data_IF_748007408564
#
_entry.id   IF_748007408564
#
_cell.length_a   1.000
_cell.length_b   1.000
_cell.length_c   1.000
_cell.angle_alpha   90.00
_cell.angle_beta   90.00
_cell.angle_gamma   90.00
#
_symmetry.space_group_name_H-M   'P 1'
#
loop_
_entity.id
_entity.type
_entity.pdbx_description
1 polymer ?
#
# COMPACT_ATOMS: atom_id res chain seq x y z
N UNK A 1 3.96 19.47 3.50
CA UNK A 1 4.08 18.17 4.72
C UNK A 1 5.44 17.61 4.45
N UNK A 2 6.15 17.16 5.52
CA UNK A 2 7.21 16.78 5.39
C UNK A 2 7.13 14.97 6.00
N UNK A 3 7.91 14.43 5.44
CA UNK A 3 8.39 12.91 5.45
C UNK A 3 9.37 12.66 6.19
N UNK A 4 9.28 11.74 7.25
CA UNK A 4 10.55 11.77 7.65
C UNK A 4 10.08 9.53 7.80
N UNK A 5 11.34 9.12 7.17
CA UNK A 5 11.66 7.94 7.43
C UNK A 5 11.95 7.12 8.78
N UNK A 6 10.90 6.50 9.64
CA UNK A 6 11.33 5.61 10.68
C UNK A 6 11.67 4.70 11.06
N UNK A 7 12.78 3.61 10.91
CA UNK A 7 12.30 2.28 11.30
C UNK A 7 12.51 1.62 12.59
N UNK A 8 12.02 0.15 12.73
CA UNK A 8 12.49 -0.26 13.64
C UNK A 8 13.73 -1.10 13.74
N UNK A 9 15.19 0.12 13.92
CA UNK A 9 16.27 0.04 13.24
C UNK A 9 16.98 -1.90 14.39
N UNK A 10 16.48 -2.02 15.14
CA UNK A 10 16.90 -3.11 15.80
C UNK A 10 16.16 -3.84 15.45
N UNK A 11 15.43 -4.27 14.85
CA UNK A 11 14.43 -5.20 14.29
C UNK A 11 14.55 -5.51 12.85
N UNK A 12 14.45 -4.40 12.34
CA UNK A 12 14.19 -4.34 10.48
C UNK A 12 12.98 -5.08 10.40
N UNK A 13 11.98 -5.12 10.80
CA UNK A 13 11.00 -5.92 10.43
C UNK A 13 9.86 -5.26 9.68
N UNK A 14 10.00 -4.00 10.14
CA UNK A 14 8.54 -2.82 9.42
C UNK A 14 9.16 -1.59 9.50
N UNK A 15 9.10 -0.72 8.57
CA UNK A 15 9.76 0.44 8.30
C UNK A 15 8.50 1.43 8.35
N UNK A 16 8.49 2.42 9.40
CA UNK A 16 7.41 3.48 9.03
C UNK A 16 7.76 4.77 9.20
N UNK A 17 6.62 5.49 7.90
CA UNK A 17 6.83 6.33 7.05
C UNK A 17 5.83 7.68 7.91
N UNK A 18 6.36 8.41 8.20
CA UNK A 18 5.41 9.63 8.79
C UNK A 18 5.13 11.12 7.96
N UNK A 19 3.96 11.78 7.96
CA UNK A 19 4.17 12.98 7.27
C UNK A 19 4.06 13.64 8.63
N UNK A 20 4.73 14.85 8.56
CA UNK A 20 4.76 16.03 9.40
C UNK A 20 4.07 17.30 9.13
N UNK A 21 3.16 18.05 9.41
CA UNK A 21 2.96 18.76 9.27
C UNK A 21 3.38 20.14 10.45
N UNK A 22 3.33 21.35 9.93
CA UNK A 22 3.64 22.23 10.43
C UNK A 22 4.10 22.30 12.21
N UNK A 23 5.39 22.64 12.64
CA UNK A 23 5.47 22.50 13.87
C UNK A 23 5.48 20.71 14.75
N UNK A 24 6.07 20.38 13.55
CA UNK A 24 6.75 19.03 13.77
C UNK A 24 5.36 17.74 14.66
N UNK A 25 4.10 18.68 14.29
CA UNK A 25 3.10 17.30 14.77
C UNK A 25 2.85 16.61 13.70
N UNK A 26 2.63 15.09 14.17
CA UNK A 26 2.69 14.03 13.06
C UNK A 26 1.06 14.36 12.59
N UNK A 27 0.56 14.36 11.19
CA UNK A 27 -0.08 14.38 10.40
C UNK A 27 -0.74 13.06 10.11
N UNK A 28 0.32 12.23 9.86
CA UNK A 28 -0.14 10.78 9.50
C UNK A 28 0.83 9.53 9.74
N UNK A 29 0.80 8.74 9.24
CA UNK A 29 2.09 7.65 9.02
C UNK A 29 1.40 6.28 8.38
N UNK A 30 2.50 5.44 7.71
CA UNK A 30 2.05 4.15 7.12
C UNK A 30 3.15 3.23 7.12
N UNK A 31 3.03 1.68 7.94
CA UNK A 31 4.01 0.92 7.65
C UNK A 31 3.98 -0.20 6.29
N UNK A 32 5.34 -0.48 6.31
CA UNK A 32 5.59 -1.07 5.06
C UNK A 32 6.41 -1.74 5.97
N UNK A 33 5.95 -3.25 5.53
CA UNK A 33 7.17 -4.57 5.48
C UNK A 33 6.78 -5.41 4.62
N UNK A 34 8.02 -6.74 4.06
CA UNK A 34 8.01 -7.31 3.08
C UNK A 34 6.65 -8.84 3.26
N UNK A 35 6.20 -9.04 2.51
CA UNK A 35 5.28 -10.03 2.56
C UNK A 35 5.25 -11.00 1.20
N UNK A 36 4.36 -12.19 1.44
CA UNK A 36 4.28 -12.85 0.55
C UNK A 36 2.38 -13.00 0.65
N UNK A 37 2.22 -12.92 -1.21
CA UNK A 37 0.69 -13.65 -1.48
C UNK A 37 1.23 -14.84 -1.98
N UNK A 38 0.21 -16.06 -1.75
CA UNK A 38 -0.30 -17.47 -2.25
C UNK A 38 -0.83 -17.50 -3.33
N UNK A 39 -0.43 -17.92 -4.44
CA UNK A 39 -0.63 -17.85 -5.92
C UNK A 39 -2.24 -18.02 -5.80
N UNK A 40 -2.42 -19.43 -4.74
CA UNK A 40 -3.78 -19.95 -4.62
C UNK A 40 -4.66 -18.97 -4.43
N UNK A 41 -4.70 -17.91 -3.63
CA UNK A 41 -5.31 -17.02 -2.77
C UNK A 41 -5.50 -16.01 -4.26
N UNK A 42 -4.81 -15.89 -5.22
CA UNK A 42 -5.49 -14.95 -6.18
C UNK A 42 -6.53 -14.69 -6.48
N UNK A 43 -7.02 -13.64 -7.32
CA UNK A 43 -8.28 -14.03 -8.24
C UNK A 43 -7.34 -15.35 -9.51
N UNK A 44 -8.66 -16.17 -9.63
CA UNK A 44 -8.23 -17.02 -11.32
C UNK A 44 -7.41 -16.61 -12.66
N UNK A 45 -7.47 -15.32 -12.69
CA UNK A 45 -7.52 -14.53 -13.98
C UNK A 45 -6.31 -13.64 -13.81
N UNK A 46 -5.85 -13.22 -12.29
CA UNK A 46 -4.67 -12.98 -11.77
C UNK A 46 -4.14 -13.90 -11.86
N UNK A 47 -3.92 -14.83 -11.27
CA UNK A 47 -2.71 -16.29 -11.10
C UNK A 47 -2.23 -16.57 -12.61
N UNK A 48 -3.09 -16.81 -13.32
CA UNK A 48 -3.09 -17.14 -14.80
C UNK A 48 -1.60 -16.61 -15.26
N UNK A 49 -1.78 -15.09 -15.05
CA UNK A 49 -0.55 -14.09 -15.60
C UNK A 49 0.69 -14.94 -14.98
N UNK A 50 0.58 -14.80 -14.17
CA UNK A 50 2.30 -14.70 -13.07
C UNK A 50 2.73 -16.40 -13.28
N UNK A 51 4.01 -16.44 -12.79
CA UNK A 51 4.61 -17.33 -12.53
C UNK A 51 4.28 -19.05 -11.45
N UNK A 52 4.50 -19.80 -12.05
CA UNK A 52 3.54 -20.99 -11.06
C UNK A 52 4.77 -21.00 -10.03
N UNK A 53 5.16 -20.40 -8.96
CA UNK A 53 5.06 -20.14 -7.65
C UNK A 53 4.47 -20.18 -6.96
N UNK A 54 4.80 -21.17 -5.88
CA UNK A 54 3.32 -21.38 -4.30
C UNK A 54 3.33 -19.47 -4.48
N UNK A 55 4.32 -18.67 -3.87
CA UNK A 55 3.88 -17.58 -3.68
C UNK A 55 4.46 -16.68 -4.86
N UNK A 56 4.17 -15.18 -4.23
CA UNK A 56 4.86 -13.93 -4.83
C UNK A 56 4.95 -12.92 -4.52
N UNK A 57 6.21 -12.39 -4.49
CA UNK A 57 6.53 -11.16 -3.68
C UNK A 57 5.36 -10.01 -3.03
N UNK A 58 5.42 -9.87 -2.31
CA UNK A 58 4.62 -8.33 -2.17
C UNK A 58 5.08 -7.36 -0.29
N UNK A 59 4.87 -6.63 -0.64
CA UNK A 59 4.89 -5.38 0.14
C UNK A 59 3.90 -5.39 1.01
N UNK A 60 3.16 -5.35 2.12
CA UNK A 60 2.70 -5.45 3.22
C UNK A 60 2.57 -4.20 3.55
N UNK A 61 1.20 -3.15 4.01
CA UNK A 61 1.22 -1.82 4.54
C UNK A 61 0.65 -2.04 5.54
N UNK A 62 1.12 -2.48 6.78
CA UNK A 62 0.42 -3.24 7.96
C UNK A 62 -0.50 -2.01 8.40
N UNK A 63 0.29 -0.41 8.75
CA UNK A 63 -0.61 0.26 9.28
C UNK A 63 -1.02 1.49 8.12
N UNK A 64 -2.10 2.18 8.24
CA UNK A 64 -2.55 3.69 7.65
C UNK A 64 -3.51 4.47 8.50
N UNK A 65 -2.72 5.70 8.77
CA UNK A 65 -3.27 6.25 9.77
C UNK A 65 -3.08 7.51 10.08
N UNK A 66 -4.14 8.38 10.11
CA UNK A 66 -4.14 9.82 9.77
C UNK A 66 -5.17 10.89 11.06
N UNK A 67 -4.42 11.23 11.79
CA UNK A 67 -4.54 12.45 13.22
C UNK A 67 -5.67 13.05 12.62
N UNK A 68 -6.62 13.10 13.62
CA UNK A 68 -7.94 13.57 13.78
C UNK A 68 -8.26 14.66 13.31
N UNK A 69 -6.74 15.61 13.53
CA UNK A 69 -7.51 17.24 13.24
C UNK A 69 -6.56 17.27 11.55
N UNK A 70 -6.26 16.09 11.00
CA UNK A 70 -5.92 16.02 9.31
C UNK A 70 -6.98 15.75 8.52
N UNK A 71 -8.07 14.80 8.75
CA UNK A 71 -9.19 14.15 8.49
C UNK A 71 -9.51 14.97 7.32
N UNK A 72 -10.49 14.37 6.43
CA UNK A 72 -11.05 15.32 5.49
C UNK A 72 -10.39 15.54 4.23
N UNK A 73 -8.86 16.12 4.58
CA UNK A 73 -8.14 16.55 3.40
C UNK A 73 -7.35 15.77 2.67
N UNK A 74 -7.85 14.73 2.64
CA UNK A 74 -7.20 13.82 1.30
C UNK A 74 -5.47 13.02 1.88
N UNK A 75 -5.62 13.59 3.16
CA UNK A 75 -4.05 13.02 3.15
C UNK A 75 -4.04 11.00 3.52
N UNK A 76 -4.98 10.89 3.93
CA UNK A 76 -4.93 9.37 3.51
C UNK A 76 -4.65 8.78 2.34
N UNK A 77 -5.24 9.34 1.04
CA UNK A 77 -4.72 9.45 -0.19
C UNK A 77 -3.54 9.49 -0.56
N UNK A 78 -2.92 10.97 -0.35
CA UNK A 78 -1.71 10.70 -0.58
C UNK A 78 -0.64 10.18 -0.04
N UNK A 79 -1.14 9.02 1.50
CA UNK A 79 -0.07 8.24 2.31
C UNK A 79 0.08 6.96 1.42
N UNK A 80 -1.11 7.09 1.03
CA UNK A 80 -1.56 5.49 0.04
C UNK A 80 -0.86 5.21 -1.20
N UNK A 81 -0.76 6.89 -1.62
CA UNK A 81 -0.08 7.10 -3.30
C UNK A 81 1.68 7.22 -2.81
N UNK A 82 2.26 7.27 -1.67
CA UNK A 82 3.79 7.26 -1.35
C UNK A 82 3.65 6.22 -1.14
N UNK A 83 2.93 5.13 -0.13
CA UNK A 83 2.92 4.14 -0.18
C UNK A 83 3.30 3.16 -1.35
N UNK A 84 2.56 3.21 -2.65
CA UNK A 84 2.78 2.66 -3.89
C UNK A 84 3.94 2.90 -4.53
N UNK A 85 4.26 4.15 -4.51
CA UNK A 85 5.56 4.93 -5.25
C UNK A 85 7.03 4.31 -4.88
N UNK A 86 6.87 4.03 -3.41
CA UNK A 86 8.00 3.70 -2.32
C UNK A 86 8.04 2.07 -2.92
N UNK A 87 6.83 1.27 -2.63
CA UNK A 87 6.78 0.08 -3.21
C UNK A 87 7.17 -0.28 -4.67
N UNK A 88 6.80 0.24 -5.51
CA UNK A 88 7.01 0.16 -6.89
C UNK A 88 8.23 1.02 -6.98
N UNK A 89 8.97 1.41 -6.42
CA UNK A 89 10.49 2.19 -7.16
C UNK A 89 11.56 1.25 -5.81
N UNK A 90 11.22 0.56 -5.07
CA UNK A 90 12.17 -0.73 -4.23
C UNK A 90 13.40 -1.26 -5.75
N UNK A 91 14.33 -1.38 -4.77
CA UNK A 91 15.39 -2.07 -5.82
C UNK A 91 15.12 -3.62 -5.38
N UNK A 92 14.22 -4.28 -4.64
CA UNK A 92 13.84 -5.50 -4.41
C UNK A 92 12.55 -5.46 -4.99
N UNK A 93 12.44 -6.34 -6.20
CA UNK A 93 11.02 -6.39 -6.67
C UNK A 93 10.05 -7.29 -5.50
N UNK A 94 8.60 -6.46 -5.83
CA UNK A 94 7.48 -7.05 -5.30
C UNK A 94 6.17 -7.25 -6.61
N UNK A 95 5.44 -7.70 -6.32
CA UNK A 95 4.70 -7.96 -7.54
C UNK A 95 3.33 -6.82 -7.18
N UNK A 96 2.85 -6.52 -5.42
CA UNK A 96 1.59 -6.35 -5.57
C UNK A 96 1.68 -5.35 -3.73
N UNK A 97 1.50 -3.72 -3.41
CA UNK A 97 0.86 -3.63 -1.86
C UNK A 97 -0.14 -4.13 -1.63
N UNK A 98 -0.30 -4.97 -0.59
CA UNK A 98 -1.44 -5.90 0.09
C UNK A 98 -1.54 -5.21 1.45
N UNK A 99 -2.75 -5.01 1.80
CA UNK A 99 -3.58 -4.27 3.05
C UNK A 99 -4.93 -5.40 3.23
N UNK A 100 -4.89 -4.87 4.21
CA UNK A 100 -5.78 -5.33 5.21
C UNK A 100 -6.76 -4.08 5.69
N UNK A 101 -8.60 -4.46 5.56
CA UNK A 101 -9.09 -3.58 5.89
C UNK A 101 -9.54 -3.92 7.42
N UNK A 102 -9.61 -3.09 7.89
CA UNK A 102 -10.03 -3.06 9.45
C UNK A 102 -11.65 -3.21 9.70
N UNK A 103 -12.26 -2.73 8.66
CA UNK A 103 -13.65 -2.78 8.60
C UNK A 103 -14.16 -2.56 7.00
N UNK A 104 -15.42 -2.02 7.40
CA UNK A 104 -16.01 -1.92 5.66
C UNK A 104 -15.19 -0.71 5.31
N UNK A 105 -15.68 0.37 5.92
CA UNK A 105 -15.29 1.22 5.36
C UNK A 105 -13.52 2.06 5.05
N UNK A 106 -12.91 0.93 5.57
CA UNK A 106 -11.00 0.58 5.55
C UNK A 106 -11.15 0.01 3.73
N UNK A 107 -12.34 -0.88 3.95
CA UNK A 107 -12.12 -2.01 2.63
C UNK A 107 -12.86 -0.80 1.51
N UNK A 108 -13.70 -0.48 1.68
CA UNK A 108 -14.30 0.75 0.01
C UNK A 108 -13.46 1.78 -0.23
N UNK A 109 -12.96 2.15 1.52
CA UNK A 109 -11.28 3.06 1.04
C UNK A 109 -10.47 2.44 0.00
N UNK A 110 -9.47 1.03 0.25
CA UNK A 110 -8.43 0.69 -0.49
C UNK A 110 -9.43 0.43 -2.21
N UNK A 111 -10.81 -0.14 -1.63
CA UNK A 111 -11.32 -0.21 -3.10
C UNK A 111 -11.34 1.13 -4.32
N UNK A 112 -11.80 2.19 -3.60
CA UNK A 112 -11.83 3.27 -4.29
C UNK A 112 -10.16 3.87 -4.80
N UNK A 113 -9.28 3.04 -4.83
CA UNK A 113 -7.91 3.47 -4.99
C UNK A 113 -7.38 2.24 -5.78
N UNK A 114 -8.79 1.21 -6.60
CA UNK A 114 -8.22 0.59 -7.40
C UNK A 114 -7.78 -0.75 -6.84
N UNK A 115 -7.72 -1.09 -5.37
CA UNK A 115 -7.35 -2.52 -4.71
C UNK A 115 -8.47 -3.48 -4.69
N UNK A 116 -7.96 -4.89 -5.08
CA UNK A 116 -8.79 -5.92 -5.35
C UNK A 116 -8.85 -6.88 -4.34
N UNK A 117 -9.86 -6.98 -3.86
CA UNK A 117 -10.07 -8.19 -2.48
C UNK A 117 -9.41 -9.45 -2.97
N UNK A 118 -9.01 -10.51 -2.19
CA UNK A 118 -8.84 -12.04 -2.00
C UNK A 118 -10.14 -12.56 -2.05
N UNK A 119 -10.46 -13.56 -3.09
CA UNK A 119 -11.14 -14.05 -2.92
C UNK A 119 -12.36 -14.74 -1.66
N UNK A 120 -11.35 -15.24 -1.12
CA UNK A 120 -11.36 -16.20 0.22
C UNK A 120 -10.94 -15.23 1.31
N UNK A 121 -11.03 -14.06 0.91
CA UNK A 121 -10.14 -13.16 2.52
C UNK A 121 -10.77 -11.85 2.30
N UNK A 122 -12.03 -11.45 2.12
CA UNK A 122 -12.11 -10.08 1.31
C UNK A 122 -12.02 -8.99 2.25
N UNK A 123 -11.48 -8.91 3.61
CA UNK A 123 -10.59 -7.96 3.75
C UNK A 123 -9.66 -7.81 3.47
N UNK A 124 -8.73 -8.61 2.94
CA UNK A 124 -7.55 -8.65 2.44
C UNK A 124 -7.35 -8.17 0.89
N UNK A 125 -6.86 -7.36 0.87
CA UNK A 125 -7.01 -6.77 -0.51
C UNK A 125 -5.40 -6.18 -1.78
N UNK A 126 -5.39 -6.44 -2.17
CA UNK A 126 -4.02 -5.66 -2.87
C UNK A 126 -4.38 -5.25 -4.10
N UNK A 127 -3.05 -4.89 -4.56
CA UNK A 127 -2.81 -3.56 -5.70
C UNK A 127 -1.36 -3.83 -6.65
N UNK A 128 -1.80 -4.81 -7.72
CA UNK A 128 -0.66 -4.80 -8.59
C UNK A 128 0.34 -3.64 -8.95
N UNK A 129 1.75 -3.96 -8.34
CA UNK A 129 2.22 -2.66 -8.81
C UNK A 129 2.92 -2.34 -10.35
N UNK A 130 2.88 -3.03 -11.12
CA UNK A 130 2.53 -2.67 -12.57
C UNK A 130 1.46 -1.80 -12.81
N UNK A 131 0.41 -1.97 -12.17
CA UNK A 131 -1.15 -1.21 -12.16
C UNK A 131 -0.56 0.51 -11.83
N UNK A 132 -0.68 0.62 -10.68
CA UNK A 132 -0.42 1.66 -9.85
C UNK A 132 0.82 2.49 -10.88
N UNK A 133 1.65 1.86 -11.44
CA UNK A 133 2.84 2.78 -12.29
C UNK A 133 2.06 3.13 -13.49
N UNK A 134 1.24 2.34 -13.99
CA UNK A 134 1.00 2.55 -15.55
C UNK A 134 -0.49 3.88 -15.41
N UNK A 135 -1.03 4.07 -14.13
CA UNK A 135 -1.63 5.03 -14.20
C UNK A 135 -1.43 6.40 -13.90
N UNK A 136 -0.06 6.39 -12.78
CA UNK A 136 0.23 7.53 -12.29
C UNK A 136 1.55 8.06 -14.01
N UNK A 137 2.17 7.00 -14.81
CA UNK A 137 2.31 7.62 -16.34
C UNK A 137 0.98 8.27 -17.01
N UNK A 138 0.41 7.71 -16.98
CA UNK A 138 -1.16 8.62 -17.57
C UNK A 138 -1.26 9.39 -17.42
N UNK A 139 -1.73 9.46 -15.87
CA UNK A 139 -1.76 11.05 -14.97
C UNK A 139 -0.75 11.96 -15.77
N UNK A 140 0.47 11.43 -15.55
CA UNK A 140 1.58 12.74 -15.83
C UNK A 140 1.11 13.21 -16.97
N UNK A 141 1.21 12.34 -18.15
CA UNK A 141 0.90 12.56 -19.60
C UNK A 141 -0.13 13.26 -20.34
N UNK A 142 -0.95 13.50 -18.66
CA UNK A 142 -2.61 14.02 -19.23
C UNK A 142 -2.25 15.27 -18.46
N UNK A 143 -1.12 15.86 -17.54
CA UNK A 143 -0.76 16.98 -17.39
C UNK A 143 0.06 17.81 -18.10
#
# INVERSE_FOLDING_TARGET
LREHVTQDVRRRVVACFVALAEGHRIAGYYTLASASLLLADLPASTGKKLPRYPTVPAVRMGRLAVDQGFKGQGLGGALLADALDRAARSEIAAYALMVDGKDEAAVAFYRHHGFIALPDSPLTLFLPLATALSARKTDNKAR
#
